data_IF_202516771025
#
_entry.id   IF_202516771025
#
_cell.length_a   1.000
_cell.length_b   1.000
_cell.length_c   1.000
_cell.angle_alpha   90.00
_cell.angle_beta   90.00
_cell.angle_gamma   90.00
#
_symmetry.space_group_name_H-M   'P 1'
#
loop_
_entity.id
_entity.type
_entity.pdbx_description
1 polymer ?
#
# COMPACT_ATOMS: atom_id res chain seq x y z
N UNK A 1 -23.21 1.08 6.26
CA UNK A 1 -22.47 -0.17 5.48
C UNK A 1 -21.42 0.44 4.61
N UNK A 2 -20.27 0.28 5.06
CA UNK A 2 -19.18 0.64 4.42
C UNK A 2 -18.37 -0.12 3.27
N UNK A 3 -18.86 -0.20 2.15
CA UNK A 3 -18.14 -0.64 0.94
C UNK A 3 -16.72 0.21 0.82
N UNK A 4 -15.38 -0.48 1.53
CA UNK A 4 -14.73 0.03 0.97
C UNK A 4 -14.25 -1.25 -0.42
N UNK A 5 -14.13 -0.70 -1.50
CA UNK A 5 -13.62 -0.88 -2.85
C UNK A 5 -12.27 -0.22 -2.90
N UNK A 6 -11.03 -0.79 -2.10
CA UNK A 6 -10.43 0.51 -2.46
C UNK A 6 -9.34 -1.27 -3.09
N UNK A 7 -8.20 -0.59 -3.79
CA UNK A 7 -7.08 -1.69 -4.04
C UNK A 7 -6.82 -2.39 -3.32
N UNK A 8 -6.43 -3.65 -3.43
CA UNK A 8 -5.67 -4.87 -2.82
C UNK A 8 -4.26 -4.48 -2.56
N UNK A 9 -3.82 -4.01 -1.32
CA UNK A 9 -2.49 -3.49 -0.78
C UNK A 9 -1.83 -4.48 0.04
N UNK A 10 -1.17 -4.89 -0.32
CA UNK A 10 0.27 -5.93 0.33
C UNK A 10 0.79 -5.10 1.05
N UNK A 11 1.16 -5.58 2.51
CA UNK A 11 2.69 -5.25 3.50
C UNK A 11 2.72 -6.52 3.90
N UNK A 12 4.43 -5.46 4.62
CA UNK A 12 4.96 -6.82 5.01
C UNK A 12 5.24 -6.22 6.55
N UNK A 13 4.22 -7.01 7.67
CA UNK A 13 4.00 -6.98 9.39
C UNK A 13 5.26 -7.50 9.77
N UNK A 14 6.15 -6.62 10.62
CA UNK A 14 7.21 -7.58 11.37
C UNK A 14 6.24 -8.24 12.54
N UNK A 15 5.36 -7.80 13.31
CA UNK A 15 4.66 -7.63 15.17
C UNK A 15 3.39 -8.11 14.14
N UNK A 16 2.59 -8.64 15.78
CA UNK A 16 1.54 -9.16 15.56
C UNK A 16 0.30 -8.57 15.24
N UNK A 17 -0.42 -8.09 14.21
CA UNK A 17 -1.60 -7.37 13.38
C UNK A 17 -3.19 -7.85 14.42
N UNK A 18 -4.15 -7.37 14.57
CA UNK A 18 -5.46 -7.35 14.10
C UNK A 18 -5.82 -7.35 12.71
N UNK A 19 -6.16 -8.40 12.50
CA UNK A 19 -6.72 -8.59 10.75
C UNK A 19 -8.42 -8.31 11.01
N UNK A 20 -9.04 -7.24 9.75
CA UNK A 20 -9.99 -6.33 9.46
C UNK A 20 -10.51 -7.72 8.53
N UNK A 21 -12.03 -7.79 9.13
CA UNK A 21 -12.03 -8.51 7.61
C UNK A 21 -12.24 -8.40 6.15
N UNK A 22 -11.97 -9.77 5.00
CA UNK A 22 -11.58 -9.41 4.11
C UNK A 22 -9.69 -9.05 4.33
N UNK A 23 -9.02 -9.56 5.06
CA UNK A 23 -7.74 -9.31 5.41
C UNK A 23 -7.10 -10.71 5.93
N UNK A 24 -6.34 -10.92 4.24
CA UNK A 24 -5.32 -12.21 4.56
C UNK A 24 -4.12 -12.26 5.16
N UNK A 25 -3.95 -13.13 5.90
CA UNK A 25 -2.42 -12.98 6.36
C UNK A 25 -1.56 -14.71 5.68
N UNK A 26 -0.70 -13.59 5.19
CA UNK A 26 0.28 -15.09 4.35
C UNK A 26 1.60 -14.99 5.44
N UNK A 27 1.80 -16.06 5.61
CA UNK A 27 3.09 -16.49 5.91
C UNK A 27 4.12 -17.47 5.55
N UNK A 28 5.29 -16.85 5.06
CA UNK A 28 6.27 -17.40 3.94
C UNK A 28 7.23 -18.15 4.74
N UNK A 29 7.39 -19.40 4.63
CA UNK A 29 8.67 -19.72 4.90
C UNK A 29 9.77 -19.76 4.53
N UNK A 30 10.85 -18.68 5.56
CA UNK A 30 12.03 -17.85 5.30
C UNK A 30 12.71 -19.07 4.46
N UNK A 31 12.76 -20.43 4.59
CA UNK A 31 13.68 -20.95 3.61
C UNK A 31 13.20 -22.01 2.38
N UNK A 32 12.08 -21.06 1.94
CA UNK A 32 11.81 -21.07 0.60
C UNK A 32 11.32 -20.09 -0.43
N UNK A 33 11.07 -19.07 0.33
CA UNK A 33 10.29 -18.02 -0.21
C UNK A 33 11.13 -16.48 0.75
N UNK A 34 11.49 -15.43 0.15
CA UNK A 34 11.68 -14.27 0.35
C UNK A 34 10.40 -13.60 0.62
N UNK A 35 10.39 -13.32 1.94
CA UNK A 35 8.89 -12.29 2.31
C UNK A 35 8.59 -10.86 1.62
N UNK A 36 9.69 -10.52 1.71
CA UNK A 36 9.58 -9.05 0.48
C UNK A 36 9.52 -9.30 -0.90
N UNK A 37 9.93 -10.03 -1.40
CA UNK A 37 9.77 -10.83 -2.59
C UNK A 37 8.33 -11.01 -2.88
N UNK A 38 7.50 -12.22 -2.04
CA UNK A 38 6.44 -12.57 -2.06
C UNK A 38 5.32 -11.46 -1.58
N UNK A 39 5.78 -10.22 -1.42
CA UNK A 39 5.24 -8.62 -1.16
C UNK A 39 4.95 -8.26 -2.27
N UNK A 40 5.96 -8.42 -3.46
CA UNK A 40 5.84 -7.67 -4.87
C UNK A 40 5.60 -8.12 -5.48
N UNK A 41 5.38 -9.50 -5.60
CA UNK A 41 4.85 -10.73 -6.26
C UNK A 41 3.64 -10.82 -5.99
N UNK A 42 2.89 -10.80 -5.11
CA UNK A 42 1.73 -10.90 -4.67
C UNK A 42 0.70 -9.12 -4.62
N UNK A 43 1.54 -8.16 -4.83
CA UNK A 43 1.29 -6.65 -5.53
C UNK A 43 0.81 -6.84 -6.36
N UNK A 44 1.87 -7.31 -7.39
CA UNK A 44 1.95 -7.29 -8.72
C UNK A 44 0.99 -7.89 -9.36
N UNK A 45 0.33 -8.77 -9.07
CA UNK A 45 -0.56 -9.57 -9.50
C UNK A 45 -2.01 -9.18 -8.88
N UNK A 46 -2.04 -8.17 -8.08
CA UNK A 46 -3.41 -7.18 -7.12
C UNK A 46 -3.46 -6.43 -8.35
N UNK A 47 -2.15 -5.87 -8.84
CA UNK A 47 -2.32 -4.56 -9.37
C UNK A 47 -3.02 -5.23 -10.90
N UNK A 48 -2.29 -6.50 -11.38
CA UNK A 48 -3.04 -6.61 -12.60
C UNK A 48 -4.47 -7.63 -13.09
N UNK A 49 -5.12 -7.17 -11.64
CA UNK A 49 -6.35 -7.81 -11.46
C UNK A 49 -7.25 -6.77 -11.31
N UNK A 50 -7.09 -5.55 -11.09
CA UNK A 50 -7.59 -4.03 -11.58
C UNK A 50 -7.68 -3.86 -9.96
N UNK A 51 -6.97 -4.23 -8.70
CA UNK A 51 -6.56 -4.38 -7.40
C UNK A 51 -7.72 -5.01 -6.86
N UNK A 52 -8.51 -6.26 -7.45
CA UNK A 52 -9.04 -7.21 -6.90
C UNK A 52 -8.00 -8.96 -7.03
N UNK A 53 -7.56 -8.97 -6.10
CA UNK A 53 -6.39 -10.18 -5.64
C UNK A 53 -7.67 -11.85 -5.41
N UNK A 54 -8.31 -12.00 -6.08
CA UNK A 54 -9.29 -13.08 -5.90
C UNK A 54 -9.10 -14.44 -5.34
N UNK A 55 -7.78 -14.92 -6.07
CA UNK A 55 -7.03 -16.14 -5.70
C UNK A 55 -5.80 -15.85 -5.39
N UNK A 56 -5.30 -16.12 -3.68
CA UNK A 56 -3.66 -15.86 -3.72
C UNK A 56 -2.98 -17.33 -4.26
N UNK A 57 -3.73 -18.45 -4.46
CA UNK A 57 -2.91 -19.85 -4.60
C UNK A 57 -2.58 -19.63 -6.39
N UNK A 58 -3.19 -18.66 -7.15
CA UNK A 58 -3.47 -18.85 -8.45
C UNK A 58 -2.47 -17.80 -9.29
N UNK A 59 -1.95 -16.92 -8.14
CA UNK A 59 -0.88 -16.36 -8.30
C UNK A 59 0.73 -16.75 -9.36
N UNK A 60 0.79 -16.77 -10.30
CA UNK A 60 2.12 -17.01 -10.86
C UNK A 60 3.15 -16.91 -10.03
N UNK A 61 4.02 -17.34 -9.29
CA UNK A 61 5.31 -17.29 -8.89
C UNK A 61 6.61 -17.23 -9.66
N UNK A 62 7.31 -16.47 -9.72
CA UNK A 62 8.24 -16.54 -10.82
C UNK A 62 9.26 -17.56 -9.67
N UNK A 63 10.20 -18.36 -11.20
CA UNK A 63 10.98 -19.14 -10.86
C UNK A 63 12.21 -18.79 -10.38
N UNK A 64 12.76 -18.05 -9.30
CA UNK A 64 13.81 -17.26 -8.85
C UNK A 64 14.88 -17.97 -7.74
N UNK A 65 16.10 -18.02 -7.52
CA UNK A 65 16.78 -18.42 -6.94
C UNK A 65 16.67 -17.28 -5.53
N UNK A 66 17.19 -18.22 -4.21
CA UNK A 66 16.57 -17.10 -2.93
C UNK A 66 17.21 -16.50 -2.51
N UNK A 67 18.58 -16.59 -3.05
CA UNK A 67 19.56 -14.72 -3.07
C UNK A 67 19.18 -14.23 -3.85
N UNK A 68 18.56 -14.52 -5.05
CA UNK A 68 18.38 -13.20 -5.86
C UNK A 68 16.75 -12.64 -5.42
N UNK A 69 15.86 -13.70 -4.56
CA UNK A 69 14.45 -13.31 -4.29
C UNK A 69 15.06 -12.13 -3.15
N UNK A 70 15.80 -12.34 -2.29
CA UNK A 70 16.37 -11.46 -1.31
C UNK A 70 16.52 -10.30 -1.87
N UNK A 71 17.84 -10.10 -2.53
CA UNK A 71 18.29 -8.60 -3.39
C UNK A 71 16.73 -7.74 -3.65
N UNK A 72 15.99 -8.64 -4.80
CA UNK A 72 14.68 -7.82 -5.49
C UNK A 72 13.49 -7.82 -4.33
N UNK A 73 13.65 -8.64 -3.07
CA UNK A 73 12.78 -8.18 -2.19
C UNK A 73 13.44 -6.54 -1.44
N UNK A 74 14.57 -6.71 -0.93
CA UNK A 74 14.68 -5.51 -0.98
C UNK A 74 14.29 -3.82 -1.26
N UNK A 75 14.47 -4.43 -2.55
CA UNK A 75 14.09 -3.16 -3.98
C UNK A 75 12.54 -2.71 -3.82
N UNK A 76 11.81 -4.28 -3.71
CA UNK A 76 10.45 -4.16 -3.45
C UNK A 76 10.33 -3.17 -2.15
N UNK A 77 11.15 -3.50 -0.73
CA UNK A 77 10.55 -2.81 0.05
C UNK A 77 10.70 -0.92 0.28
N UNK A 78 12.24 -0.36 -0.97
CA UNK A 78 12.59 0.79 -1.17
C UNK A 78 11.11 1.58 -2.19
N UNK A 79 10.25 0.60 -3.07
CA UNK A 79 9.64 1.00 -3.36
C UNK A 79 8.05 1.05 -3.10
N UNK A 80 7.63 0.25 -1.52
CA UNK A 80 6.60 0.40 -1.14
C UNK A 80 6.96 1.26 -0.20
N UNK A 81 8.17 1.46 0.50
CA UNK A 81 8.20 2.71 1.21
C UNK A 81 7.87 4.31 0.46
N UNK A 82 8.60 4.24 -0.64
CA UNK A 82 8.38 5.47 -1.39
C UNK A 82 6.36 5.34 -1.48
N UNK A 83 6.09 4.37 -2.35
CA UNK A 83 4.86 4.75 -2.39
C UNK A 83 3.69 4.90 -1.43
N UNK A 84 4.20 4.43 0.10
CA UNK A 84 3.42 5.07 1.01
C UNK A 84 3.62 6.52 1.28
N UNK A 85 5.04 6.97 1.44
CA UNK A 85 5.25 8.37 1.71
C UNK A 85 4.50 9.46 0.84
N UNK A 86 4.14 8.97 -0.56
CA UNK A 86 3.63 9.52 -1.74
C UNK A 86 1.78 10.07 -0.76
N UNK A 87 1.57 8.62 -0.75
CA UNK A 87 0.01 8.71 -0.27
C UNK A 87 0.02 9.56 0.59
N UNK A 88 0.67 8.84 1.82
CA UNK A 88 1.00 10.39 2.97
C UNK A 88 0.64 11.68 2.86
N UNK A 89 1.57 12.07 1.55
CA UNK A 89 1.71 13.17 1.45
C UNK A 89 0.49 14.10 0.45
N UNK A 90 0.05 12.80 -0.28
CA UNK A 90 -0.97 13.48 -1.40
C UNK A 90 -2.06 13.32 -0.24
N UNK A 91 -2.63 12.65 0.94
CA UNK A 91 -3.43 12.91 1.90
C UNK A 91 -3.70 14.21 3.11
N UNK A 92 -2.28 14.72 3.02
CA UNK A 92 -1.72 15.80 3.99
C UNK A 92 -2.27 17.22 2.77
N UNK A 93 -1.95 17.11 1.58
CA UNK A 93 -2.13 18.29 0.34
C UNK A 93 -3.52 18.24 0.16
N UNK A 94 -4.73 16.94 0.25
CA UNK A 94 -6.14 17.32 -0.03
C UNK A 94 -6.77 17.25 1.40
N UNK A 95 -6.34 17.21 2.34
CA UNK A 95 -6.80 17.28 3.72
C UNK A 95 -6.69 19.44 4.07
N UNK A 96 -5.20 19.75 3.50
CA UNK A 96 -4.94 21.20 3.66
C UNK A 96 -6.04 21.96 2.87
N UNK A 97 -6.23 21.42 1.50
CA UNK A 97 -7.29 22.10 0.33
C UNK A 97 -8.37 22.17 1.06
N UNK A 98 -8.96 20.89 1.06
CA UNK A 98 -10.08 20.90 1.82
C UNK A 98 -10.97 21.82 3.29
N UNK A 99 -9.63 21.71 4.15
CA UNK A 99 -9.97 22.53 5.14
C UNK A 99 -9.46 24.37 5.05
N UNK A 100 -8.74 24.60 3.94
CA UNK A 100 -8.42 25.96 3.66
C UNK A 100 -9.75 26.16 2.78
N UNK A 101 -10.69 25.63 2.04
CA UNK A 101 -11.87 26.07 1.32
C UNK A 101 -13.00 26.43 2.04
N UNK A 102 -13.22 25.61 3.15
CA UNK A 102 -14.07 25.19 4.39
C UNK A 102 -13.80 26.43 5.29
N UNK A 103 -12.43 26.53 5.43
CA UNK A 103 -11.91 28.13 6.18
C UNK A 103 -12.29 29.35 5.72
N UNK A 104 -11.92 29.53 4.09
CA UNK A 104 -12.17 30.69 3.29
C UNK A 104 -13.90 30.45 3.59
N UNK A 105 -14.50 29.55 3.02
CA UNK A 105 -16.19 30.00 2.70
C UNK A 105 -17.31 29.82 4.21
N UNK A 106 -16.41 29.25 5.21
CA UNK A 106 -16.99 29.43 6.46
C UNK A 106 -16.59 31.18 7.45
N UNK A 107 -15.59 31.88 6.90
CA UNK A 107 -15.21 32.78 7.37
C UNK A 107 -14.35 32.41 8.20
N UNK A 108 -13.69 31.70 8.46
CA UNK A 108 -12.52 31.63 9.73
C UNK A 108 -11.13 31.43 9.10
N UNK A 109 -10.87 31.48 8.01
CA UNK A 109 -9.76 31.88 7.52
C UNK A 109 -10.01 33.12 6.58
N UNK A 110 -9.11 34.33 6.77
CA UNK A 110 -9.23 35.28 5.80
C UNK A 110 -8.09 35.39 4.44
N UNK A 111 -8.88 35.84 3.34
CA UNK A 111 -7.54 36.14 2.41
C UNK A 111 -6.73 37.38 2.49
N UNK A 112 -5.08 36.64 2.32
CA UNK A 112 -4.53 37.42 3.01
C UNK A 112 -4.72 38.76 2.15
N UNK A 113 -4.04 39.82 2.31
CA UNK A 113 -3.53 41.32 1.78
C UNK A 113 -3.27 40.85 0.45
N UNK A 114 -4.14 41.72 -0.36
CA UNK A 114 -4.50 41.73 -1.82
C UNK A 114 -2.70 42.95 -2.08
N UNK A 115 -1.29 42.40 -1.82
CA UNK A 115 -0.48 43.51 -2.09
C UNK A 115 -0.45 43.81 -3.83
#
# INVERSE_FOLDING_TARGET
MVTGSGPTIVRVCAVSALLAPRVALVRANPGVVDHRFLAGVLQAAADNEDGKLSDLFAVGFPRMPLAEQRLTGDSVVELMALDDAWRRQRSAVERLVREGIAGLAGGRLSPGPTT
#
